data_IF_882760012078
#
_entry.id   IF_882760012078
#
_cell.length_a   1.000
_cell.length_b   1.000
_cell.length_c   1.000
_cell.angle_alpha   90.00
_cell.angle_beta   90.00
_cell.angle_gamma   90.00
#
_symmetry.space_group_name_H-M   'P 1'
#
loop_
_entity.id
_entity.type
_entity.pdbx_description
1 polymer ?
#
# COMPACT_ATOMS: atom_id res chain seq x y z
N UNK A 1 -0.51 48.21 -10.53
CA UNK A 1 0.36 47.59 -11.77
C UNK A 1 0.18 46.08 -11.55
N UNK A 2 -0.55 45.37 -11.75
CA UNK A 2 -0.90 43.91 -11.63
C UNK A 2 0.60 42.95 -12.70
N UNK A 3 1.53 41.69 -11.46
CA UNK A 3 1.38 41.13 -12.33
C UNK A 3 1.63 39.67 -11.51
N UNK A 4 0.82 38.94 -11.88
CA UNK A 4 0.60 37.40 -11.38
C UNK A 4 1.79 36.53 -11.73
N UNK A 5 2.56 36.16 -10.98
CA UNK A 5 3.16 34.66 -10.85
C UNK A 5 2.69 33.46 -9.76
N UNK A 6 1.59 32.57 -10.74
CA UNK A 6 1.27 31.34 -10.31
C UNK A 6 2.07 30.57 -11.39
N UNK A 7 2.97 29.31 -10.83
CA UNK A 7 3.64 28.12 -10.88
C UNK A 7 4.23 27.54 -9.62
N UNK A 8 3.91 26.43 -9.10
CA UNK A 8 3.60 25.27 -9.54
C UNK A 8 5.11 24.21 -10.38
N UNK A 9 5.25 23.85 -9.26
CA UNK A 9 6.97 23.20 -9.45
C UNK A 9 5.99 21.72 -8.09
N UNK A 10 5.35 20.85 -8.57
CA UNK A 10 5.71 18.97 -7.86
C UNK A 10 6.88 19.01 -8.46
N UNK A 11 7.48 17.45 -8.60
CA UNK A 11 8.86 17.01 -8.99
C UNK A 11 10.06 17.45 -9.16
N UNK A 12 11.13 17.10 -7.85
CA UNK A 12 12.20 16.44 -8.28
C UNK A 12 12.67 15.75 -6.85
N UNK A 13 12.88 14.40 -6.61
CA UNK A 13 14.04 13.76 -7.40
C UNK A 13 13.83 12.19 -7.27
N UNK A 14 13.28 11.58 -8.41
CA UNK A 14 13.59 10.76 -9.28
C UNK A 14 15.35 10.51 -9.74
N UNK A 15 16.11 9.77 -9.45
CA UNK A 15 16.72 9.34 -10.71
C UNK A 15 18.28 8.59 -9.88
N UNK A 16 18.41 7.51 -10.90
CA UNK A 16 20.20 6.86 -10.51
C UNK A 16 19.88 5.38 -9.49
N UNK A 17 20.02 4.28 -9.99
CA UNK A 17 19.95 3.64 -11.17
C UNK A 17 19.61 2.41 -11.67
N UNK A 18 19.39 1.92 -13.01
CA UNK A 18 19.16 0.80 -12.99
C UNK A 18 20.46 -0.36 -13.03
N UNK A 19 19.68 -1.66 -13.38
CA UNK A 19 20.40 -2.67 -13.40
C UNK A 19 19.28 -3.81 -13.46
N UNK A 20 18.57 -4.19 -14.82
CA UNK A 20 19.01 -5.04 -15.84
C UNK A 20 19.03 -6.09 -15.67
N UNK A 21 18.31 -7.13 -16.44
CA UNK A 21 17.80 -8.32 -16.46
C UNK A 21 17.46 -9.13 -15.60
N UNK A 22 15.47 -9.47 -15.82
CA UNK A 22 15.64 -10.84 -16.33
C UNK A 22 14.13 -11.38 -16.41
N UNK A 23 14.10 -12.20 -17.52
CA UNK A 23 12.85 -12.96 -17.44
C UNK A 23 11.33 -12.68 -17.83
N UNK A 24 10.92 -12.49 -19.25
CA UNK A 24 9.51 -12.88 -19.70
C UNK A 24 9.07 -14.09 -19.22
N UNK A 25 8.48 -14.44 -17.92
CA UNK A 25 7.20 -15.37 -18.43
C UNK A 25 5.86 -15.20 -18.12
N UNK A 26 5.51 -15.35 -19.04
CA UNK A 26 3.79 -15.44 -19.53
C UNK A 26 3.40 -16.49 -18.71
N UNK A 27 2.70 -15.95 -17.42
CA UNK A 27 1.59 -17.20 -16.80
C UNK A 27 0.65 -16.88 -17.62
N UNK A 28 0.52 -18.37 -18.25
CA UNK A 28 -0.66 -19.20 -18.63
C UNK A 28 -1.75 -18.69 -17.73
N UNK A 29 -2.87 -18.43 -17.91
CA UNK A 29 -4.13 -18.24 -17.23
C UNK A 29 -4.71 -19.38 -17.29
N UNK A 30 -4.93 -20.86 -16.46
CA UNK A 30 -5.65 -22.26 -16.82
C UNK A 30 -6.89 -21.59 -17.18
N UNK A 31 -7.01 -21.91 -18.55
CA UNK A 31 -8.55 -22.21 -19.46
C UNK A 31 -9.01 -23.18 -18.86
N UNK A 32 -10.15 -23.11 -18.04
CA UNK A 32 -11.13 -24.09 -17.91
C UNK A 32 -12.33 -23.36 -16.97
N UNK A 33 -13.21 -22.77 -17.89
CA UNK A 33 -14.25 -22.74 -17.86
C UNK A 33 -14.95 -22.95 -19.39
N UNK A 34 -15.33 -24.23 -19.27
CA UNK A 34 -16.63 -24.53 -20.28
C UNK A 34 -17.55 -23.86 -20.41
N UNK A 35 -17.42 -23.72 -21.32
CA UNK A 35 -19.13 -22.39 -22.25
C UNK A 35 -20.10 -23.69 -22.11
N UNK A 36 -20.98 -24.00 -21.54
CA UNK A 36 -22.29 -24.30 -21.70
C UNK A 36 -22.69 -23.42 -22.64
N UNK A 37 -23.10 -24.30 -23.91
CA UNK A 37 -23.79 -23.57 -25.12
C UNK A 37 -25.65 -23.16 -24.54
N UNK A 38 -25.44 -21.67 -24.91
CA UNK A 38 -26.72 -21.11 -24.78
C UNK A 38 -27.82 -21.72 -25.15
N UNK A 39 -28.76 -22.69 -24.38
CA UNK A 39 -29.86 -22.93 -24.87
C UNK A 39 -30.78 -22.03 -25.50
N UNK A 40 -31.29 -21.54 -26.67
CA UNK A 40 -31.83 -21.04 -27.76
C UNK A 40 -33.56 -20.93 -26.51
N UNK A 41 -34.17 -20.06 -26.28
CA UNK A 41 -35.61 -20.09 -26.48
C UNK A 41 -36.25 -20.74 -27.51
N UNK A 42 -36.66 -22.09 -26.79
CA UNK A 42 -37.43 -23.06 -27.58
C UNK A 42 -39.27 -22.66 -27.59
N UNK A 43 -39.78 -22.61 -28.68
CA UNK A 43 -41.20 -22.52 -28.35
C UNK A 43 -41.63 -23.59 -27.14
N UNK A 44 -42.56 -23.03 -26.38
CA UNK A 44 -43.45 -23.04 -25.48
C UNK A 44 -43.94 -24.13 -25.27
N UNK A 45 -43.44 -25.22 -24.52
CA UNK A 45 -44.39 -26.54 -24.80
C UNK A 45 -45.93 -26.76 -23.93
N UNK A 46 -46.71 -27.29 -24.65
CA UNK A 46 -47.57 -27.63 -24.83
C UNK A 46 -47.62 -28.91 -23.20
N UNK A 47 -48.05 -28.16 -21.77
CA UNK A 47 -48.70 -29.17 -20.95
C UNK A 47 -49.45 -30.31 -21.33
N UNK A 48 -49.66 -31.68 -20.24
CA UNK A 48 -50.19 -32.74 -20.27
C UNK A 48 -51.09 -31.96 -19.77
N UNK A 49 -52.82 -32.36 -21.02
CA UNK A 49 -53.94 -32.15 -20.65
C UNK A 49 -54.99 -33.18 -19.38
N UNK A 50 -55.00 -32.76 -18.50
CA UNK A 50 -55.65 -33.24 -17.44
C UNK A 50 -56.88 -33.69 -18.10
N UNK A 51 -57.71 -34.69 -17.61
CA UNK A 51 -59.05 -35.71 -17.77
C UNK A 51 -60.55 -35.15 -18.01
N UNK A 52 -60.44 -33.06 -17.86
CA UNK A 52 -61.20 -32.45 -17.70
C UNK A 52 -61.03 -31.57 -19.10
N UNK A 53 -59.63 -31.81 -19.97
CA UNK A 53 -59.45 -30.68 -21.35
C UNK A 53 -58.70 -29.54 -20.48
N UNK A 54 -58.48 -29.46 -18.95
CA UNK A 54 -57.92 -28.14 -19.14
C UNK A 54 -56.39 -28.33 -19.21
N UNK A 55 -55.32 -27.53 -19.80
CA UNK A 55 -54.22 -27.12 -19.88
C UNK A 55 -53.37 -26.29 -19.16
N UNK A 56 -52.47 -26.61 -18.09
CA UNK A 56 -52.15 -25.48 -17.74
C UNK A 56 -50.69 -24.90 -18.29
N UNK A 57 -50.61 -23.54 -18.12
CA UNK A 57 -49.42 -23.34 -18.72
C UNK A 57 -47.75 -23.66 -17.57
N UNK A 58 -46.84 -24.55 -18.03
CA UNK A 58 -45.72 -24.56 -17.41
C UNK A 58 -45.40 -23.31 -17.43
N UNK A 59 -45.05 -22.68 -16.57
CA UNK A 59 -44.81 -21.53 -15.98
C UNK A 59 -42.91 -22.02 -16.49
N UNK A 60 -42.21 -21.45 -17.26
CA UNK A 60 -40.77 -21.72 -16.89
C UNK A 60 -40.30 -21.29 -15.89
N UNK A 61 -39.32 -22.31 -15.24
CA UNK A 61 -38.69 -21.98 -13.56
C UNK A 61 -37.75 -21.06 -14.84
N UNK A 62 -37.61 -19.37 -13.47
CA UNK A 62 -36.28 -19.03 -14.13
C UNK A 62 -35.52 -19.39 -13.85
N UNK A 63 -34.11 -19.72 -14.14
CA UNK A 63 -32.83 -19.59 -14.19
C UNK A 63 -32.40 -19.18 -12.95
N UNK A 64 -32.12 -20.06 -11.57
CA UNK A 64 -31.47 -19.82 -10.65
C UNK A 64 -30.13 -18.64 -11.39
N UNK A 65 -30.30 -17.35 -10.63
CA UNK A 65 -29.05 -16.56 -11.19
C UNK A 65 -27.92 -17.09 -10.08
N UNK A 66 -26.89 -17.37 -10.70
CA UNK A 66 -25.41 -17.85 -10.42
C UNK A 66 -25.31 -17.09 -9.29
N UNK A 67 -25.41 -17.84 -8.24
CA UNK A 67 -24.89 -17.23 -6.71
C UNK A 67 -23.97 -16.69 -6.57
N UNK A 68 -23.41 -15.74 -7.05
CA UNK A 68 -22.39 -15.05 -7.33
C UNK A 68 -21.44 -15.75 -5.42
N UNK A 69 -20.10 -16.18 -5.45
CA UNK A 69 -19.45 -16.85 -4.50
C UNK A 69 -19.35 -15.85 -3.38
N UNK A 70 -19.43 -15.95 -2.05
CA UNK A 70 -18.88 -15.10 -0.93
C UNK A 70 -17.55 -15.04 -1.65
N UNK A 71 -17.30 -13.22 -0.67
CA UNK A 71 -16.00 -12.84 -1.61
C UNK A 71 -15.14 -13.46 -0.45
N UNK A 72 -13.86 -13.56 -1.14
CA UNK A 72 -12.67 -14.28 -0.09
C UNK A 72 -12.74 -13.47 1.46
N UNK A 73 -11.85 -14.16 2.09
CA UNK A 73 -11.70 -14.05 3.18
C UNK A 73 -10.45 -13.19 3.70
N UNK A 74 -9.73 -12.65 3.30
CA UNK A 74 -9.13 -11.56 3.76
C UNK A 74 -8.20 -11.54 5.09
N UNK A 75 -9.00 -11.21 5.96
CA UNK A 75 -8.53 -11.57 7.32
C UNK A 75 -7.24 -12.09 7.92
N UNK A 76 -6.99 -13.42 7.29
CA UNK A 76 -5.76 -14.42 7.97
C UNK A 76 -4.68 -13.51 6.97
N UNK A 77 -4.49 -13.30 5.83
CA UNK A 77 -3.95 -13.12 4.79
C UNK A 77 -3.13 -11.67 5.38
N UNK A 78 -4.08 -10.75 5.81
CA UNK A 78 -3.56 -9.99 6.60
C UNK A 78 -3.00 -9.41 7.57
N UNK A 79 -3.87 -10.55 8.82
CA UNK A 79 -3.09 -10.84 9.88
C UNK A 79 -1.60 -10.94 9.88
N UNK A 80 -1.06 -12.24 8.79
CA UNK A 80 0.43 -12.29 8.70
C UNK A 80 1.14 -11.47 8.25
N UNK A 81 0.20 -10.60 7.72
CA UNK A 81 1.84 -9.07 7.07
C UNK A 81 1.91 -8.26 8.44
N UNK A 82 0.50 -7.90 9.20
CA UNK A 82 1.20 -7.05 10.47
C UNK A 82 1.87 -7.90 11.19
N UNK A 83 1.78 -9.02 11.84
CA UNK A 83 2.44 -9.97 12.41
C UNK A 83 3.78 -9.94 11.88
N UNK A 84 4.67 -10.09 10.22
CA UNK A 84 5.53 -9.76 9.88
C UNK A 84 6.18 -8.75 10.22
N UNK A 85 5.58 -7.62 10.34
CA UNK A 85 5.92 -6.18 10.32
C UNK A 85 5.86 -5.59 11.91
N UNK A 86 5.22 -6.64 12.71
CA UNK A 86 5.41 -5.92 14.36
C UNK A 86 6.85 -6.40 14.35
N UNK A 87 6.95 -8.33 13.84
CA UNK A 87 8.24 -8.68 13.87
C UNK A 87 9.51 -7.83 13.96
N UNK A 88 9.12 -7.47 12.57
CA UNK A 88 10.56 -6.50 12.31
C UNK A 88 10.30 -4.75 13.46
N UNK A 89 9.54 -4.44 13.62
CA UNK A 89 9.17 -3.53 14.36
C UNK A 89 9.95 -3.58 15.94
N UNK A 90 9.80 -5.10 16.19
CA UNK A 90 10.51 -5.18 17.23
C UNK A 90 12.23 -5.39 17.60
N UNK A 91 12.61 -5.22 16.33
CA UNK A 91 14.36 -5.10 16.64
C UNK A 91 14.47 -3.71 16.99
N UNK A 92 13.52 -2.54 17.08
CA UNK A 92 13.71 -1.38 18.00
C UNK A 92 14.59 -0.57 16.66
N UNK A 93 15.42 -1.18 15.41
CA UNK A 93 16.44 -0.29 14.63
C UNK A 93 15.24 0.22 13.48
N UNK A 94 15.52 1.72 13.48
CA UNK A 94 14.75 2.47 12.46
C UNK A 94 16.31 3.27 11.61
N UNK A 95 16.47 2.00 10.59
CA UNK A 95 17.28 2.11 9.51
C UNK A 95 16.82 1.84 8.43
N UNK A 96 17.90 1.62 7.16
CA UNK A 96 17.63 1.29 5.99
C UNK A 96 16.94 -0.35 5.71
N UNK A 97 17.59 -1.14 6.50
CA UNK A 97 17.31 -2.61 6.95
C UNK A 97 15.95 -2.38 7.00
N UNK A 98 15.57 -1.94 8.52
CA UNK A 98 13.52 -2.29 8.68
C UNK A 98 13.12 -2.01 7.63
N UNK A 99 13.10 -0.57 6.79
CA UNK A 99 12.65 -0.67 5.33
C UNK A 99 12.27 -2.22 4.04
N UNK A 100 14.02 -1.99 3.44
CA UNK A 100 14.00 -3.74 3.08
C UNK A 100 13.35 -4.72 3.67
N UNK A 101 13.45 -4.93 5.06
CA UNK A 101 12.21 -6.25 5.66
C UNK A 101 11.33 -6.18 5.24
N UNK A 102 10.35 -4.65 5.57
CA UNK A 102 9.13 -4.41 5.20
C UNK A 102 8.59 -4.64 3.74
N UNK A 103 9.56 -4.26 2.66
CA UNK A 103 9.17 -4.19 1.35
C UNK A 103 8.90 -5.74 1.09
N UNK A 104 9.92 -7.08 2.20
CA UNK A 104 9.84 -8.20 1.25
C UNK A 104 8.42 -8.55 1.94
N UNK A 105 7.88 -8.04 2.79
CA UNK A 105 6.62 -8.80 2.86
C UNK A 105 5.99 -9.35 2.28
N UNK A 106 5.00 -10.73 1.77
CA UNK A 106 4.25 -10.65 0.75
C UNK A 106 2.95 -10.20 0.99
N UNK A 107 2.46 -9.69 0.02
CA UNK A 107 0.55 -8.97 -0.22
C UNK A 107 0.19 -9.79 -1.31
N UNK A 108 0.34 -10.52 -2.02
CA UNK A 108 -0.24 -11.16 -2.59
C UNK A 108 -1.78 -12.04 -2.61
N UNK A 109 -2.06 -12.44 -1.41
CA UNK A 109 -3.43 -12.26 -1.13
C UNK A 109 -4.05 -11.20 -0.11
N UNK A 110 -3.66 -10.54 -0.59
CA UNK A 110 -4.17 -8.96 0.29
C UNK A 110 -5.18 -8.16 -0.25
N UNK A 111 -6.06 -7.87 -0.44
CA UNK A 111 -7.02 -6.87 -1.02
C UNK A 111 -5.98 -5.60 -1.76
N UNK A 112 -6.50 -4.92 -2.74
CA UNK A 112 -5.66 -3.87 -2.97
C UNK A 112 -5.68 -2.51 -2.34
N UNK A 113 -6.63 -2.33 -1.61
CA UNK A 113 -6.89 -1.19 -0.69
C UNK A 113 -5.91 -1.24 0.78
N UNK A 114 -5.92 -2.77 1.26
CA UNK A 114 -4.70 -3.10 2.28
C UNK A 114 -3.19 -3.06 1.77
N UNK A 115 -2.80 -3.15 0.38
CA UNK A 115 -1.92 -2.89 -0.27
C UNK A 115 -1.35 -1.53 -0.38
N UNK A 116 -2.10 -0.71 -0.81
CA UNK A 116 -1.73 0.48 -0.80
C UNK A 116 -1.83 1.14 0.75
N UNK A 117 -2.24 1.42 1.36
CA UNK A 117 -2.49 1.52 2.76
C UNK A 117 -1.13 0.82 3.51
N UNK A 118 -0.97 -0.25 3.22
CA UNK A 118 0.81 -1.00 4.09
C UNK A 118 2.07 -0.29 2.99
N UNK A 119 2.10 -0.15 1.66
CA UNK A 119 2.65 0.84 0.77
C UNK A 119 3.06 2.03 1.58
N UNK A 120 2.12 3.07 2.00
CA UNK A 120 2.06 4.32 2.25
C UNK A 120 2.68 4.46 3.58
N UNK A 121 2.41 3.26 4.37
CA UNK A 121 3.47 3.08 5.42
C UNK A 121 4.88 2.99 5.36
N UNK A 122 4.93 2.00 4.62
CA UNK A 122 6.61 1.55 4.18
C UNK A 122 6.96 2.98 4.10
N UNK A 123 6.69 3.84 2.77
CA UNK A 123 6.70 5.13 2.61
C UNK A 123 7.20 6.13 3.53
N UNK A 124 6.42 6.22 4.27
CA UNK A 124 6.71 7.24 5.60
C UNK A 124 7.79 6.38 6.89
N UNK A 125 7.97 5.28 6.85
CA UNK A 125 9.16 4.57 7.77
C UNK A 125 10.48 4.93 6.58
N UNK A 126 10.56 4.65 5.17
CA UNK A 126 11.36 5.82 4.27
C UNK A 126 11.78 6.80 4.94
N UNK A 127 10.58 7.77 5.07
CA UNK A 127 10.97 9.23 5.19
C UNK A 127 12.00 9.39 6.39
N UNK A 128 11.26 8.67 7.42
CA UNK A 128 11.85 8.51 8.90
C UNK A 128 12.92 8.10 8.74
N UNK A 129 13.54 7.02 8.18
CA UNK A 129 15.09 6.27 8.16
C UNK A 129 16.15 7.35 7.54
N UNK A 130 15.49 8.25 6.17
CA UNK A 130 16.12 9.24 5.88
C UNK A 130 16.65 10.65 6.67
N UNK A 131 15.33 11.06 6.95
CA UNK A 131 15.25 11.98 8.27
C UNK A 131 16.25 11.77 9.34
N UNK A 132 16.06 10.19 10.41
CA UNK A 132 17.40 9.67 10.78
C UNK A 132 18.71 9.86 10.68
N UNK A 133 19.03 9.05 9.27
CA UNK A 133 20.07 9.34 8.69
C UNK A 133 21.10 10.64 8.46
N UNK A 134 19.95 11.56 8.40
CA UNK A 134 20.48 12.57 7.86
C UNK A 134 20.96 13.97 9.37
N UNK A 135 20.52 13.19 10.28
CA UNK A 135 20.50 13.87 11.42
C UNK A 135 22.01 13.08 11.93
N UNK A 136 21.94 11.74 12.15
CA UNK A 136 23.61 11.47 12.37
C UNK A 136 24.64 11.78 11.86
N UNK A 137 24.14 12.35 10.20
CA UNK A 137 25.78 13.36 9.65
C UNK A 137 25.32 14.40 10.00
N UNK A 138 24.62 15.14 10.40
CA UNK A 138 24.76 16.14 11.34
C UNK A 138 25.73 16.15 12.57
N UNK A 139 25.18 15.42 13.32
CA UNK A 139 26.24 14.96 14.53
C UNK A 139 27.53 14.43 14.50
N UNK A 140 27.82 14.06 12.80
CA UNK A 140 29.66 13.65 12.81
C UNK A 140 29.98 15.04 12.62
N UNK A 141 30.90 14.73 13.55
CA UNK A 141 31.95 16.19 13.91
C UNK A 141 33.09 16.54 12.77
N UNK A 142 32.96 15.49 11.67
CA UNK A 142 33.86 15.77 10.76
C UNK A 142 33.70 17.04 10.00
N UNK A 143 34.66 17.62 9.04
CA UNK A 143 34.47 18.98 8.63
C UNK A 143 33.72 18.85 7.31
N UNK A 144 33.20 17.46 6.67
CA UNK A 144 32.54 16.57 5.58
C UNK A 144 30.96 17.32 6.37
N UNK A 145 30.53 17.36 7.18
CA UNK A 145 28.80 17.46 8.01
C UNK A 145 28.60 18.68 7.30
N UNK A 146 29.41 19.72 7.26
CA UNK A 146 29.51 21.33 7.06
C UNK A 146 28.88 21.06 5.42
N UNK A 147 29.35 20.44 4.76
CA UNK A 147 29.10 19.66 3.24
C UNK A 147 27.88 18.94 3.08
N UNK A 148 27.39 17.83 4.24
CA UNK A 148 26.37 17.23 4.30
C UNK A 148 25.09 18.68 4.54
N UNK A 149 25.53 18.94 5.74
CA UNK A 149 24.41 19.68 5.88
C UNK A 149 23.77 20.96 4.60
N UNK A 150 24.81 21.34 4.09
CA UNK A 150 24.58 22.17 2.54
C UNK A 150 23.67 21.49 2.19
N UNK A 151 24.09 20.10 1.43
CA UNK A 151 23.01 19.42 0.51
C UNK A 151 22.12 19.47 1.88
N UNK A 152 21.75 19.27 2.58
CA UNK A 152 20.22 18.54 3.15
C UNK A 152 19.81 20.12 3.14
N UNK A 153 20.22 21.46 3.32
CA UNK A 153 19.72 22.66 3.57
C UNK A 153 19.18 23.09 1.91
N UNK A 154 20.13 22.58 0.97
CA UNK A 154 19.84 22.81 -0.57
C UNK A 154 18.61 21.90 -0.88
N UNK A 155 18.46 20.66 -0.50
CA UNK A 155 17.39 19.82 -0.79
C UNK A 155 15.84 20.56 0.36
N UNK A 156 16.04 21.43 1.10
CA UNK A 156 14.95 22.06 2.11
C UNK A 156 15.35 23.42 1.96
N UNK A 157 15.74 23.96 1.18
CA UNK A 157 16.23 25.85 1.09
C UNK A 157 16.03 26.22 2.11
N UNK A 158 17.43 26.53 2.54
CA UNK A 158 17.54 26.52 3.94
C UNK A 158 18.73 28.30 3.39
N UNK A 159 17.97 29.07 4.27
CA UNK A 159 19.00 30.69 4.20
C UNK A 159 20.20 31.32 4.62
N UNK A 160 21.24 30.82 3.62
CA UNK A 160 22.84 31.19 4.19
C UNK A 160 23.08 32.07 5.58
N UNK A 161 23.99 31.50 5.99
CA UNK A 161 25.11 31.72 6.99
C UNK A 161 25.84 29.83 7.40
N UNK A 162 27.04 29.26 6.99
CA UNK A 162 27.48 28.33 7.60
C UNK A 162 27.28 27.73 8.96
N UNK A 163 27.42 28.55 9.65
CA UNK A 163 27.20 28.43 10.85
C UNK A 163 25.67 28.23 11.48
N UNK A 164 24.91 29.27 11.01
CA UNK A 164 23.80 29.01 11.14
C UNK A 164 22.86 28.05 10.36
N UNK A 165 23.45 27.51 9.30
CA UNK A 165 22.74 26.43 8.54
C UNK A 165 23.11 25.07 9.20
N UNK A 166 24.12 25.22 9.86
CA UNK A 166 24.19 24.14 10.47
C UNK A 166 23.39 23.94 11.85
N UNK A 167 23.00 24.53 12.61
CA UNK A 167 21.77 24.71 13.59
C UNK A 167 20.47 24.75 13.26
N UNK A 168 19.81 25.68 12.19
CA UNK A 168 18.99 25.56 11.05
C UNK A 168 18.80 24.28 10.18
N UNK A 169 19.86 23.64 9.68
CA UNK A 169 19.07 22.66 9.00
C UNK A 169 19.52 21.46 10.22
N UNK A 170 19.64 21.42 11.76
CA UNK A 170 19.64 20.49 12.95
C UNK A 170 18.02 20.73 13.18
N UNK A 171 17.44 22.13 13.45
CA UNK A 171 16.03 22.03 13.65
C UNK A 171 15.19 21.79 12.09
N UNK A 172 15.80 21.89 11.35
CA UNK A 172 15.08 21.31 10.29
C UNK A 172 14.97 20.20 10.20
N UNK A 173 16.12 19.41 10.54
CA UNK A 173 16.24 17.84 10.24
C UNK A 173 15.39 17.39 11.17
N UNK A 174 15.29 18.44 12.69
CA UNK A 174 14.60 17.54 13.87
C UNK A 174 12.85 17.59 13.52
N UNK A 175 12.18 18.94 12.70
CA UNK A 175 11.14 18.91 12.26
C UNK A 175 10.72 17.94 11.54
N UNK A 176 11.66 17.35 10.19
CA UNK A 176 11.41 16.16 9.25
C UNK A 176 11.21 14.91 10.13
N UNK A 177 11.78 14.44 11.56
CA UNK A 177 12.01 13.61 12.66
C UNK A 177 10.04 13.76 12.47
N UNK A 178 10.10 14.54 13.38
CA UNK A 178 8.68 15.05 14.40
C UNK A 178 7.90 14.79 13.09
N UNK A 179 7.51 15.39 12.05
CA UNK A 179 6.69 14.96 10.55
C UNK A 179 6.84 13.84 10.40
N UNK A 180 7.44 12.99 10.33
CA UNK A 180 7.76 11.37 9.89
C UNK A 180 7.03 10.79 10.45
N UNK A 181 7.75 10.63 11.93
CA UNK A 181 6.97 10.45 12.90
C UNK A 181 5.03 9.86 13.30
N UNK A 182 4.76 11.32 13.06
CA UNK A 182 3.48 11.74 13.05
C UNK A 182 3.28 10.75 11.42
N UNK A 183 3.61 10.99 10.49
CA UNK A 183 3.48 9.97 9.32
C UNK A 183 3.45 8.40 9.36
N UNK A 184 4.43 8.17 9.96
CA UNK A 184 4.29 6.54 10.12
C UNK A 184 3.32 6.25 11.28
N UNK A 185 2.83 6.90 12.16
CA UNK A 185 1.98 6.92 13.11
C UNK A 185 -0.02 7.12 12.84
N UNK A 186 -0.08 8.08 11.73
CA UNK A 186 -0.86 8.03 11.03
C UNK A 186 -1.30 7.15 10.12
N UNK A 187 0.01 6.65 9.20
CA UNK A 187 -0.50 5.52 8.41
C UNK A 187 -0.60 4.25 9.02
N UNK A 188 0.11 4.07 9.92
CA UNK A 188 -0.03 3.03 10.63
C UNK A 188 -1.53 2.60 11.03
N UNK A 189 -2.42 3.67 11.16
CA UNK A 189 -3.61 3.92 12.03
C UNK A 189 -4.68 3.48 10.78
N UNK A 190 -4.34 3.59 9.35
CA UNK A 190 -4.88 3.77 8.49
C UNK A 190 -4.48 2.25 7.86
N UNK A 191 -3.77 1.89 7.91
CA UNK A 191 -3.33 -0.22 8.03
C UNK A 191 -4.36 -0.55 8.82
N UNK A 192 -4.46 -0.38 9.95
CA UNK A 192 -5.31 -0.71 11.07
C UNK A 192 -6.60 -0.66 10.49
N UNK A 193 -7.12 0.43 10.36
CA UNK A 193 -8.88 0.61 9.83
C UNK A 193 -8.83 -0.33 8.73
N UNK A 194 -8.22 -0.39 7.94
CA UNK A 194 -8.12 -1.18 6.35
C UNK A 194 -8.58 -2.50 6.79
N UNK A 195 -7.32 -2.83 7.69
CA UNK A 195 -7.84 -4.38 8.24
C UNK A 195 -8.66 -4.80 8.92
N UNK A 196 -9.51 -3.75 9.63
CA UNK A 196 -10.43 -4.26 10.55
C UNK A 196 -11.55 -4.39 9.05
N UNK A 197 -11.45 -3.77 8.43
CA UNK A 197 -12.64 -3.92 7.17
C UNK A 197 -12.41 -5.13 6.42
N UNK A 198 -11.16 -5.70 6.46
CA UNK A 198 -11.40 -6.81 5.43
C UNK A 198 -11.64 -7.98 6.85
N UNK A 199 -11.73 -7.90 7.79
CA UNK A 199 -12.04 -9.18 8.37
C UNK A 199 -10.76 -9.40 9.75
N UNK A 200 -9.72 -8.66 9.74
CA UNK A 200 -8.37 -9.27 10.20
C UNK A 200 -8.54 -8.69 11.77
N UNK A 201 -8.02 -9.66 12.42
CA UNK A 201 -8.18 -9.90 14.42
C UNK A 201 -7.06 -8.80 14.44
N UNK A 202 -7.46 -7.47 15.09
CA UNK A 202 -5.44 -6.79 15.33
C UNK A 202 -5.18 -7.13 16.48
N UNK A 203 -5.81 -8.17 17.33
CA UNK A 203 -5.32 -8.80 19.14
C UNK A 203 -4.54 -9.47 18.64
N UNK A 204 -4.96 -10.40 17.77
CA UNK A 204 -4.15 -11.88 17.07
C UNK A 204 -2.87 -11.33 16.34
N UNK A 205 -3.13 -10.43 15.48
CA UNK A 205 -2.04 -9.90 14.77
C UNK A 205 -0.60 -8.88 15.29
N UNK A 206 -0.92 -8.50 16.37
CA UNK A 206 -0.33 -7.36 16.88
C UNK A 206 -0.10 -7.47 18.13
N UNK A 207 0.17 -8.71 18.86
CA UNK A 207 -0.08 -8.96 19.91
C UNK A 207 1.04 -8.08 21.16
N UNK A 208 1.85 -7.33 20.76
CA UNK A 208 2.12 -6.52 21.16
C UNK A 208 1.59 -5.09 21.67
N UNK A 209 0.44 -4.35 21.37
CA UNK A 209 0.00 -3.67 21.27
C UNK A 209 -0.65 -3.69 22.95
#
# INVERSE_FOLDING_TARGET
>A
MDSQLVFGSAAALLLLSACSDNDNQQQQYPQNAQYAPNQGYGPARVGPQNNQGQRYAVVPRQPYAPVEPPPPNYGPAIEDVLMQDDRIGQTGAIDRNRVNRMRAISLNNTPSDFRVAFLDHIFAWERRVKAEEALKALDNKDPSSVIIGGIICEALDCSKNPLDSHSEAYERVDREIAIARDEVSSTWRNVQRVAVSHGADLNRAIPSQ
#
